data_IF_920539446146
#
_entry.id   IF_920539446146
#
_cell.length_a   1.000
_cell.length_b   1.000
_cell.length_c   1.000
_cell.angle_alpha   90.00
_cell.angle_beta   90.00
_cell.angle_gamma   90.00
#
_symmetry.space_group_name_H-M   'P 1'
#
loop_
_entity.id
_entity.type
_entity.pdbx_description
1 polymer ?
#
# COMPACT_ATOMS: atom_id res chain seq x y z
N UNK A 1 45.53 -23.56 -46.28
CA UNK A 1 45.20 -23.85 -44.74
C UNK A 1 44.13 -23.00 -44.55
N UNK A 2 43.33 -23.79 -44.04
CA UNK A 2 42.12 -22.40 -43.26
C UNK A 2 41.64 -22.51 -42.38
N UNK A 3 41.88 -21.25 -41.68
CA UNK A 3 41.74 -20.73 -40.40
C UNK A 3 40.41 -20.62 -40.68
N UNK A 4 39.63 -21.80 -39.78
CA UNK A 4 37.97 -21.46 -38.88
C UNK A 4 37.55 -20.60 -37.81
N UNK A 5 37.84 -19.58 -37.82
CA UNK A 5 37.09 -18.95 -37.19
C UNK A 5 35.76 -19.08 -36.00
N UNK A 6 35.86 -19.84 -35.56
CA UNK A 6 34.33 -20.03 -34.71
C UNK A 6 34.04 -19.19 -34.01
N UNK A 7 33.33 -18.19 -34.41
CA UNK A 7 32.55 -17.00 -33.70
C UNK A 7 31.65 -17.95 -32.56
N UNK A 8 31.94 -17.92 -31.24
CA UNK A 8 31.54 -18.09 -30.52
C UNK A 8 30.67 -17.05 -29.88
N UNK A 9 29.28 -17.27 -30.61
CA UNK A 9 28.22 -16.68 -30.04
C UNK A 9 28.05 -16.92 -28.32
N UNK A 10 28.74 -16.30 -27.56
CA UNK A 10 27.89 -16.01 -26.30
C UNK A 10 26.54 -15.30 -26.08
N UNK A 11 25.63 -16.57 -26.50
CA UNK A 11 24.06 -15.80 -26.20
C UNK A 11 24.48 -15.60 -24.47
N UNK A 12 24.44 -14.45 -24.23
CA UNK A 12 23.94 -14.05 -23.17
C UNK A 12 22.77 -14.34 -22.78
N UNK A 13 22.48 -15.00 -22.33
CA UNK A 13 20.79 -15.37 -21.74
C UNK A 13 20.92 -14.66 -20.20
N UNK A 14 20.56 -13.20 -20.57
CA UNK A 14 20.05 -12.54 -19.40
C UNK A 14 18.33 -13.34 -19.03
N UNK A 15 18.77 -14.04 -18.20
CA UNK A 15 17.49 -14.35 -17.45
C UNK A 15 17.28 -13.42 -16.69
N UNK A 16 16.26 -12.47 -17.08
CA UNK A 16 15.80 -11.25 -16.14
C UNK A 16 15.54 -12.00 -15.18
N UNK A 17 15.74 -11.63 -14.09
CA UNK A 17 15.33 -11.62 -12.68
C UNK A 17 13.74 -11.63 -13.04
N UNK A 18 13.13 -12.54 -12.28
CA UNK A 18 11.57 -12.12 -12.17
C UNK A 18 11.53 -10.77 -11.01
N UNK A 19 10.51 -9.96 -11.84
CA UNK A 19 10.80 -8.67 -11.93
C UNK A 19 10.25 -7.75 -10.73
N UNK A 20 11.53 -7.44 -10.01
CA UNK A 20 10.81 -5.68 -9.27
C UNK A 20 9.63 -5.29 -9.85
N UNK A 21 9.43 -5.78 -11.19
CA UNK A 21 8.54 -5.11 -12.21
C UNK A 21 7.50 -4.84 -11.51
N UNK A 22 6.87 -5.30 -10.88
CA UNK A 22 5.45 -5.32 -10.00
C UNK A 22 5.67 -4.07 -9.60
N UNK A 23 6.54 -3.53 -9.35
CA UNK A 23 6.94 -1.58 -8.84
C UNK A 23 7.01 -0.75 -9.54
N UNK A 24 5.47 -0.11 -9.51
CA UNK A 24 5.02 1.30 -10.66
C UNK A 24 5.68 2.20 -9.82
N UNK A 25 5.95 3.74 -10.28
CA UNK A 25 6.43 4.67 -10.30
C UNK A 25 5.10 4.90 -9.19
N UNK A 26 5.88 6.18 -7.85
CA UNK A 26 5.17 6.63 -6.98
C UNK A 26 4.61 7.18 -7.47
N UNK A 27 3.03 7.21 -6.72
CA UNK A 27 1.61 8.06 -6.94
C UNK A 27 1.84 9.15 -5.71
N UNK A 28 2.16 10.47 -6.11
CA UNK A 28 1.71 11.44 -5.47
C UNK A 28 0.34 11.78 -4.53
N UNK A 29 -0.56 11.35 -5.84
CA UNK A 29 -1.96 11.55 -5.19
C UNK A 29 -2.47 9.86 -4.29
N UNK A 30 -1.81 8.99 -4.42
CA UNK A 30 -2.37 7.65 -3.85
C UNK A 30 -1.53 8.00 -2.13
N UNK A 31 -0.39 8.61 -2.18
CA UNK A 31 0.27 8.79 -1.00
C UNK A 31 -0.48 9.58 -0.48
N UNK A 32 -0.98 10.95 -0.91
CA UNK A 32 -1.75 12.15 -0.29
C UNK A 32 -3.17 11.88 0.41
N UNK A 33 -3.76 10.55 -0.33
CA UNK A 33 -4.99 10.11 0.34
C UNK A 33 -4.66 9.07 1.10
N UNK A 34 -3.63 8.80 1.09
CA UNK A 34 -3.28 7.30 2.30
C UNK A 34 -3.33 8.22 3.45
N UNK A 35 -1.99 9.26 3.41
CA UNK A 35 -1.56 10.18 4.74
C UNK A 35 -2.64 11.18 5.21
N UNK A 36 -3.09 12.09 4.15
CA UNK A 36 -4.31 12.61 4.68
C UNK A 36 -5.44 11.56 5.66
N UNK A 37 -5.99 10.23 5.46
CA UNK A 37 -6.63 9.97 5.95
C UNK A 37 -5.96 9.28 7.36
N UNK A 38 -4.82 8.94 7.62
CA UNK A 38 -3.90 8.63 8.42
C UNK A 38 -3.94 9.92 9.45
N UNK A 39 -3.48 10.80 8.99
CA UNK A 39 -3.49 12.18 9.78
C UNK A 39 -4.60 12.37 10.45
N UNK A 40 -5.73 12.33 9.47
CA UNK A 40 -7.47 12.66 10.15
C UNK A 40 -7.24 11.44 12.06
N UNK A 41 -7.03 10.44 11.36
CA UNK A 41 -6.90 9.40 12.50
C UNK A 41 -6.35 9.75 13.71
N UNK A 42 -5.34 10.54 13.64
CA UNK A 42 -4.36 11.01 14.47
C UNK A 42 -4.99 12.06 15.18
N UNK A 43 -6.16 12.99 14.57
CA UNK A 43 -7.03 13.89 15.50
C UNK A 43 -7.95 13.56 15.68
N UNK A 44 -8.41 12.34 15.42
CA UNK A 44 -9.82 11.43 15.98
C UNK A 44 -10.75 12.02 15.38
N UNK A 45 -10.39 12.79 14.16
CA UNK A 45 -11.77 13.29 12.78
C UNK A 45 -12.00 12.21 11.94
N UNK A 46 -12.88 11.60 12.50
CA UNK A 46 -13.43 10.37 11.99
C UNK A 46 -14.02 10.98 10.53
N UNK A 47 -14.73 11.55 10.82
CA UNK A 47 -15.29 12.61 9.36
C UNK A 47 -14.54 12.75 8.18
N UNK A 48 -13.47 13.09 8.26
CA UNK A 48 -11.83 13.75 7.13
C UNK A 48 -11.92 12.46 6.63
N UNK A 49 -11.47 11.31 8.04
CA UNK A 49 -11.34 10.03 7.35
C UNK A 49 -11.95 9.14 6.65
N UNK A 50 -12.85 9.31 6.81
CA UNK A 50 -14.63 8.68 6.38
C UNK A 50 -14.13 9.37 4.45
N UNK A 51 -13.99 10.18 4.34
CA UNK A 51 -14.28 11.10 3.17
C UNK A 51 -12.94 10.40 2.04
N UNK A 52 -11.91 9.87 3.14
CA UNK A 52 -10.89 9.13 1.82
C UNK A 52 -11.12 8.09 1.41
N UNK A 53 -12.17 6.97 2.27
CA UNK A 53 -12.86 6.14 2.00
C UNK A 53 -13.75 5.97 0.59
N UNK A 54 -13.61 5.00 -0.33
CA UNK A 54 -14.21 4.81 -1.20
C UNK A 54 -16.10 4.65 -1.18
N UNK A 55 -16.88 4.91 -2.39
CA UNK A 55 -18.20 4.57 -1.94
C UNK A 55 -18.52 2.61 -1.53
N UNK A 56 -17.95 2.25 -1.48
CA UNK A 56 -18.09 0.69 -1.46
C UNK A 56 -17.96 0.70 0.86
N UNK A 57 -16.68 1.20 0.60
CA UNK A 57 -17.08 1.45 1.94
C UNK A 57 -17.31 2.19 2.90
N UNK A 58 -17.80 3.31 2.33
CA UNK A 58 -19.28 4.68 2.89
C UNK A 58 -20.34 3.91 2.96
N UNK A 59 -20.63 2.92 2.01
CA UNK A 59 -22.06 2.01 1.77
C UNK A 59 -22.15 0.79 3.17
N UNK A 60 -20.82 0.19 3.26
CA UNK A 60 -20.78 -0.75 4.24
C UNK A 60 -20.68 -0.37 5.93
N UNK A 61 -20.52 0.57 6.13
CA UNK A 61 -20.08 1.28 7.55
C UNK A 61 -21.17 2.58 7.77
N UNK A 62 -21.48 3.41 6.73
CA UNK A 62 -22.31 4.22 6.59
C UNK A 62 -22.35 5.68 7.59
N UNK A 63 -21.96 5.30 8.27
CA UNK A 63 -21.36 6.59 8.89
C UNK A 63 -19.87 6.47 9.25
N UNK A 64 -19.27 7.78 9.59
CA UNK A 64 -17.94 8.09 10.27
C UNK A 64 -17.39 7.09 11.87
N UNK A 65 -19.03 7.25 12.68
CA UNK A 65 -18.68 6.41 13.97
C UNK A 65 -18.23 5.20 13.28
N UNK A 66 -19.35 4.55 13.27
CA UNK A 66 -18.98 3.03 12.75
C UNK A 66 -18.14 3.14 12.45
N UNK A 67 -17.09 3.38 10.87
CA UNK A 67 -16.22 3.55 10.25
C UNK A 67 -14.88 3.55 11.34
N UNK A 68 -14.95 4.44 12.38
CA UNK A 68 -13.68 4.84 13.34
C UNK A 68 -13.73 3.65 14.32
N UNK A 69 -14.94 3.54 14.89
CA UNK A 69 -14.71 2.10 15.97
C UNK A 69 -14.16 0.75 14.88
N UNK A 70 -14.65 0.37 13.83
CA UNK A 70 -14.07 -0.77 13.17
C UNK A 70 -12.26 -0.55 12.89
N UNK A 71 -12.04 0.54 12.61
CA UNK A 71 -10.31 1.02 13.16
C UNK A 71 -10.18 1.01 14.04
N UNK A 72 -10.36 1.69 15.02
CA UNK A 72 -9.84 1.24 16.63
C UNK A 72 -9.71 -0.07 16.72
N UNK A 73 -10.81 -1.07 16.38
CA UNK A 73 -10.59 -2.32 16.98
C UNK A 73 -9.72 -3.06 15.98
N UNK A 74 -9.60 -3.01 14.71
CA UNK A 74 -9.62 -3.96 13.57
C UNK A 74 -8.12 -3.88 13.11
N UNK A 75 -7.81 -1.94 13.22
CA UNK A 75 -6.46 -1.84 12.18
C UNK A 75 -5.89 -0.48 13.44
N UNK A 76 -5.54 -1.23 14.90
CA UNK A 76 -4.71 0.06 15.90
C UNK A 76 -3.51 0.68 15.82
N UNK A 77 -3.21 -0.16 14.58
CA UNK A 77 -1.91 0.34 13.84
C UNK A 77 -2.18 1.42 12.96
N UNK A 78 -3.24 1.50 11.97
CA UNK A 78 -3.36 2.17 11.12
C UNK A 78 -4.35 3.82 11.96
N UNK A 79 -4.99 3.23 12.97
CA UNK A 79 -5.39 4.19 14.09
C UNK A 79 -4.30 5.24 14.58
N UNK A 80 -3.23 4.66 15.34
CA UNK A 80 -2.46 5.16 16.21
C UNK A 80 -0.95 4.77 15.33
N UNK A 81 -0.32 4.71 14.34
CA UNK A 81 0.97 4.91 13.92
C UNK A 81 1.96 5.91 14.66
N UNK A 82 2.92 5.06 15.13
CA UNK A 82 4.45 5.68 15.28
C UNK A 82 5.16 5.84 14.65
N UNK A 83 4.92 5.52 13.56
CA UNK A 83 5.96 5.95 12.34
C UNK A 83 5.46 4.91 11.28
N UNK A 84 5.01 5.79 9.90
CA UNK A 84 4.98 5.47 8.80
C UNK A 84 5.38 5.66 7.49
N UNK A 85 6.19 4.78 6.81
CA UNK A 85 6.72 4.43 5.58
C UNK A 85 6.42 4.55 4.31
N UNK A 86 6.62 4.87 3.14
CA UNK A 86 5.53 4.21 2.01
C UNK A 86 6.62 3.20 1.47
N UNK A 87 5.99 2.59 0.97
CA UNK A 87 6.78 1.45 0.12
C UNK A 87 6.14 1.40 -1.49
N UNK A 88 6.38 0.21 -2.23
CA UNK A 88 6.28 0.10 -3.60
C UNK A 88 4.46 -0.08 -3.95
N UNK A 89 4.29 0.94 -5.10
CA UNK A 89 2.46 0.77 -5.80
C UNK A 89 2.72 -0.59 -6.43
N UNK A 90 1.93 -1.23 -6.58
CA UNK A 90 2.06 -2.15 -7.60
C UNK A 90 -0.37 -2.58 -7.99
N UNK A 91 0.38 -2.95 -9.24
CA UNK A 91 -0.78 -3.59 -10.15
C UNK A 91 -1.28 -4.47 -9.72
N UNK A 92 -2.56 -5.57 -9.04
CA UNK A 92 -2.74 -6.48 -8.80
C UNK A 92 -4.00 -6.56 -9.15
N UNK A 93 -4.81 -7.70 -9.66
CA UNK A 93 -5.98 -7.99 -9.99
C UNK A 93 -6.79 -6.73 -10.66
N UNK A 94 -6.55 -6.12 -11.22
CA UNK A 94 -6.72 -5.00 -11.64
C UNK A 94 -7.10 -3.51 -11.10
N UNK A 95 -6.50 -3.68 -9.90
CA UNK A 95 -6.73 -2.77 -8.33
C UNK A 95 -4.75 -2.12 -8.06
N UNK A 96 -4.80 -0.84 -8.43
CA UNK A 96 -3.49 -0.89 -7.69
C UNK A 96 -3.59 -0.80 -5.94
N UNK A 97 -2.81 -1.44 -5.78
CA UNK A 97 -2.30 -1.31 -4.03
C UNK A 97 -1.01 -0.58 -3.85
N UNK A 98 -1.13 0.25 -2.59
CA UNK A 98 -0.15 0.53 -2.16
C UNK A 98 0.59 0.53 -0.97
N UNK A 99 1.71 0.01 -0.59
CA UNK A 99 2.65 -0.61 0.25
C UNK A 99 2.58 0.45 1.70
N UNK A 100 2.40 0.21 2.85
CA UNK A 100 2.94 0.94 3.60
C UNK A 100 3.51 0.22 5.11
N UNK A 101 4.17 0.81 5.15
CA UNK A 101 5.41 0.38 6.21
C UNK A 101 4.71 0.86 7.30
N UNK A 102 4.01 0.59 8.72
CA UNK A 102 3.37 0.99 9.81
C UNK A 102 3.80 0.09 10.81
N UNK A 103 4.60 1.21 12.00
CA UNK A 103 4.83 0.72 13.15
C UNK A 103 4.02 1.47 14.13
N UNK A 104 3.31 1.05 15.00
CA UNK A 104 2.83 1.13 16.32
C UNK A 104 3.36 1.15 17.46
N UNK A 105 2.12 2.05 18.12
CA UNK A 105 3.21 2.82 19.59
C UNK A 105 3.86 1.35 20.34
N UNK A 106 3.93 0.39 20.00
CA UNK A 106 4.55 -1.40 20.58
C UNK A 106 5.52 -0.51 20.39
N UNK A 107 5.85 -0.40 18.55
CA UNK A 107 7.11 -0.76 18.02
C UNK A 107 7.29 -2.02 17.35
N UNK A 108 6.03 -2.34 17.17
CA UNK A 108 5.48 -4.15 16.37
C UNK A 108 5.61 -2.77 14.92
N UNK A 109 6.15 -3.62 13.55
CA UNK A 109 5.94 -3.35 12.81
C UNK A 109 5.07 -4.21 12.03
N UNK A 110 4.32 -3.62 10.80
CA UNK A 110 3.28 -4.12 9.84
C UNK A 110 3.60 -3.55 8.71
N UNK A 111 3.30 -4.38 7.66
CA UNK A 111 3.19 -3.99 5.97
C UNK A 111 1.43 -4.13 6.15
N UNK A 112 1.01 -2.58 5.20
CA UNK A 112 -0.36 -2.42 5.34
C UNK A 112 -0.35 -2.16 3.82
N UNK A 113 -1.48 -2.96 3.29
CA UNK A 113 -1.54 -2.86 1.90
C UNK A 113 -2.82 -2.29 1.85
N UNK A 114 -2.98 -0.96 0.97
CA UNK A 114 -4.20 0.06 0.44
C UNK A 114 -4.74 -0.26 -0.64
N UNK A 115 -5.72 -1.18 -1.13
CA UNK A 115 -6.21 -0.86 -1.98
C UNK A 115 -7.19 0.30 -2.41
N UNK A 116 -6.56 0.93 -3.82
CA UNK A 116 -7.00 2.16 -4.13
C UNK A 116 -8.55 2.17 -5.56
N UNK A 117 -8.63 3.51 -5.58
CA UNK A 117 -9.37 2.95 -6.61
C UNK A 117 -9.97 4.68 -6.91
N UNK A 118 -10.28 4.90 -8.07
CA UNK A 118 -10.08 6.04 -8.43
C UNK A 118 -11.40 6.06 -8.89
N UNK A 119 -12.16 7.47 -8.50
CA UNK A 119 -13.49 7.78 -8.44
C UNK A 119 -13.61 9.16 -8.65
N UNK A 120 -13.98 9.59 -10.33
CA UNK A 120 -13.92 10.66 -10.86
C UNK A 120 -12.73 11.54 -10.97
N UNK A 121 -11.70 11.55 -11.10
CA UNK A 121 -10.40 11.34 -10.92
C UNK A 121 -9.74 11.65 -9.11
N UNK A 122 -10.66 11.48 -8.55
CA UNK A 122 -9.75 11.35 -7.02
C UNK A 122 -9.58 9.68 -6.17
N UNK A 123 -8.33 9.69 -5.86
CA UNK A 123 -8.29 8.28 -5.12
C UNK A 123 -8.74 8.26 -3.72
N UNK A 124 -9.73 7.12 -3.35
CA UNK A 124 -10.08 6.69 -2.55
C UNK A 124 -9.79 5.39 -1.87
N UNK A 125 -9.54 4.82 -0.67
CA UNK A 125 -9.29 3.54 -0.18
C UNK A 125 -10.72 2.79 -0.19
N UNK A 126 -10.08 1.35 -1.21
CA UNK A 126 -10.99 0.87 -1.20
C UNK A 126 -10.67 -0.68 -0.57
N UNK A 127 -10.02 -1.03 0.09
CA UNK A 127 -9.33 -1.88 1.26
C UNK A 127 -8.26 -1.87 1.58
N UNK A 128 -8.06 -2.38 2.98
CA UNK A 128 -6.78 -2.59 3.47
C UNK A 128 -6.62 -4.15 3.90
N UNK A 129 -5.43 -4.38 3.56
CA UNK A 129 -4.44 -5.63 3.83
C UNK A 129 -3.51 -5.40 4.87
N UNK A 130 -3.49 -5.93 6.16
CA UNK A 130 -2.45 -6.32 6.76
C UNK A 130 -1.59 -7.24 6.93
N UNK A 131 -0.66 -7.29 7.27
CA UNK A 131 0.51 -8.66 7.23
C UNK A 131 1.56 -8.01 8.01
N UNK A 132 1.74 -9.23 9.37
CA UNK A 132 2.78 -8.74 10.36
C UNK A 132 4.16 -8.96 8.83
N UNK A 133 5.07 -7.85 9.70
CA UNK A 133 6.46 -7.44 8.78
C UNK A 133 6.89 -8.78 9.35
N UNK A 134 7.61 -9.65 8.38
CA UNK A 134 8.67 -11.27 9.01
C UNK A 134 9.54 -10.22 9.32
N UNK A 135 10.92 -10.86 10.56
CA UNK A 135 11.79 -10.41 10.79
C UNK A 135 12.07 -9.06 11.38
N UNK A 136 10.77 -8.52 11.80
CA UNK A 136 11.31 -7.50 12.75
C UNK A 136 10.74 -7.88 14.01
N UNK A 137 10.57 -8.68 14.67
CA UNK A 137 10.35 -9.06 16.19
C UNK A 137 12.18 -9.29 16.39
N UNK A 138 12.51 -7.99 17.19
CA UNK A 138 13.61 -8.01 18.04
C UNK A 138 13.67 -9.37 18.61
#
# INVERSE_FOLDING_TARGET
>A
MRTFLMGLAVAVSLAGAAPAQDALAPNPAIRGTIQGQIDAFLQDDFGAAFEFASPGIRNTFRTPQNFGAMVQKGYPMVWRPSDVEFGPLRERDGALWQQVLIRDEAGKSYIVEYRMQNVDGDWRISGVRVIPAPGVSA
#
